data_IF_006370516361
#
_entry.id   IF_006370516361
#
_cell.length_a   1.000
_cell.length_b   1.000
_cell.length_c   1.000
_cell.angle_alpha   90.00
_cell.angle_beta   90.00
_cell.angle_gamma   90.00
#
_symmetry.space_group_name_H-M   'P 1'
#
loop_
_entity.id
_entity.type
_entity.pdbx_description
1 polymer ?
#
# COMPACT_ATOMS: atom_id res chain seq x y z
N UNK A 1 9.11 42.70 48.18
CA UNK A 1 9.42 41.58 46.83
C UNK A 1 9.42 42.96 45.10
N UNK A 2 10.59 43.36 44.85
CA UNK A 2 10.65 44.22 44.06
C UNK A 2 9.93 44.51 43.17
N UNK A 3 9.37 45.88 42.61
CA UNK A 3 9.05 45.62 41.30
C UNK A 3 9.89 46.51 40.48
N UNK A 4 9.72 46.20 39.23
CA UNK A 4 10.40 46.93 37.95
C UNK A 4 9.75 46.37 36.59
N UNK A 5 9.55 47.51 36.15
CA UNK A 5 9.10 47.47 34.25
C UNK A 5 10.49 47.51 34.03
N UNK A 6 10.56 47.58 32.40
CA UNK A 6 11.19 48.67 31.40
C UNK A 6 11.42 47.51 30.19
N UNK A 7 11.29 48.23 28.95
CA UNK A 7 10.99 47.72 27.58
C UNK A 7 12.59 48.26 26.86
N UNK A 8 12.90 47.38 26.26
CA UNK A 8 14.24 47.78 25.49
C UNK A 8 13.36 46.98 24.21
N UNK A 9 13.57 48.01 22.76
CA UNK A 9 12.99 47.18 21.79
C UNK A 9 14.26 47.02 20.37
N UNK A 10 13.37 46.59 19.54
CA UNK A 10 14.38 46.59 17.74
C UNK A 10 15.23 45.25 17.23
N UNK A 11 14.94 44.48 16.98
CA UNK A 11 15.32 44.45 15.21
C UNK A 11 16.40 44.02 15.22
N UNK A 12 16.45 42.56 14.23
CA UNK A 12 17.70 42.51 13.05
C UNK A 12 16.71 41.84 12.25
N UNK A 13 15.95 42.21 11.24
CA UNK A 13 15.92 41.79 10.08
C UNK A 13 17.05 40.55 8.91
N UNK A 14 16.43 39.34 8.97
CA UNK A 14 17.83 38.92 8.09
C UNK A 14 16.43 38.49 6.71
N UNK A 15 16.27 38.97 5.78
CA UNK A 15 15.82 38.30 4.65
C UNK A 15 16.49 37.30 4.16
N UNK A 16 16.76 36.29 4.45
CA UNK A 16 17.34 35.24 3.33
C UNK A 16 16.06 34.58 2.16
N UNK A 17 16.46 34.89 1.22
CA UNK A 17 15.62 34.10 0.41
C UNK A 17 15.66 32.57 0.31
N UNK A 18 15.26 32.18 1.04
CA UNK A 18 15.17 30.68 0.58
C UNK A 18 14.00 30.09 -0.05
N UNK A 19 14.61 30.09 -1.26
CA UNK A 19 14.46 29.65 -2.75
C UNK A 19 13.58 28.07 -1.90
N UNK A 20 12.10 28.16 -2.30
CA UNK A 20 11.70 26.74 -1.74
C UNK A 20 11.96 25.69 -2.78
N UNK A 21 12.77 24.46 -2.26
CA UNK A 21 13.29 23.64 -2.55
C UNK A 21 12.27 22.65 -2.70
N UNK A 22 11.03 23.07 -3.61
CA UNK A 22 10.26 21.56 -3.10
C UNK A 22 10.98 20.45 -3.65
N UNK A 23 11.24 19.76 -2.29
CA UNK A 23 12.03 18.00 -2.12
C UNK A 23 10.64 17.92 -2.92
N UNK A 24 10.74 17.14 -3.92
CA UNK A 24 9.98 16.50 -4.08
C UNK A 24 10.08 14.88 -3.81
N UNK A 25 9.50 14.62 -2.69
CA UNK A 25 9.66 13.35 -1.73
C UNK A 25 9.83 12.27 -2.42
N UNK A 26 11.28 12.02 -2.69
CA UNK A 26 12.31 11.05 -2.95
C UNK A 26 10.79 9.89 -2.74
N UNK A 27 10.28 8.99 -3.64
CA UNK A 27 9.56 7.73 -3.08
C UNK A 27 10.19 6.84 -2.42
N UNK A 28 9.29 6.41 -1.23
CA UNK A 28 10.42 6.13 0.24
C UNK A 28 10.80 5.10 -0.95
N UNK A 29 12.14 4.87 -0.87
CA UNK A 29 12.96 3.78 -0.62
C UNK A 29 12.68 2.85 -0.27
N UNK A 30 11.84 1.30 -0.71
CA UNK A 30 11.24 0.48 -0.36
C UNK A 30 12.38 -0.18 1.08
N UNK A 31 11.75 0.03 2.42
CA UNK A 31 11.98 -0.85 3.60
C UNK A 31 12.08 -2.10 2.97
N UNK A 32 13.09 -2.91 2.94
CA UNK A 32 13.04 -4.14 1.91
C UNK A 32 11.82 -4.75 2.30
N UNK A 33 10.74 -4.67 1.07
CA UNK A 33 9.65 -5.39 1.52
C UNK A 33 10.18 -6.97 1.07
N UNK A 34 9.42 -7.91 2.07
CA UNK A 34 9.81 -9.28 1.72
C UNK A 34 9.04 -9.70 0.40
N UNK A 35 8.57 -8.92 -0.45
CA UNK A 35 8.29 -9.48 -2.10
C UNK A 35 9.39 -8.92 -2.80
N UNK A 36 10.22 -10.63 -3.22
CA UNK A 36 11.00 -9.95 -4.51
C UNK A 36 10.77 -9.46 -5.26
N UNK A 37 12.13 -9.04 -5.81
CA UNK A 37 12.19 -7.74 -7.09
C UNK A 37 11.22 -8.47 -8.30
N UNK A 38 10.53 -7.59 -8.77
CA UNK A 38 9.97 -8.15 -10.16
C UNK A 38 8.34 -8.99 -9.61
N UNK A 39 8.22 -9.46 -8.29
CA UNK A 39 7.08 -9.92 -8.11
C UNK A 39 5.75 -9.09 -7.62
N UNK A 40 4.42 -9.47 -7.27
CA UNK A 40 3.78 -9.09 -6.83
C UNK A 40 3.11 -9.98 -5.62
N UNK A 41 2.87 -9.39 -4.33
CA UNK A 41 2.46 -9.89 -3.28
C UNK A 41 1.35 -9.44 -2.57
N UNK A 42 1.25 -10.69 -1.81
CA UNK A 42 -0.35 -10.83 -1.22
C UNK A 42 -0.63 -10.81 -0.34
N UNK A 43 -0.76 -10.65 1.29
CA UNK A 43 -0.37 -10.92 2.74
C UNK A 43 -2.08 -10.38 3.13
N UNK A 44 -2.31 -11.89 4.46
CA UNK A 44 -3.20 -11.91 5.22
C UNK A 44 -3.56 -10.83 5.78
N UNK A 45 -2.15 -10.40 6.27
CA UNK A 45 -1.72 -9.33 8.13
C UNK A 45 -1.38 -7.84 7.02
N UNK A 46 -2.36 -6.90 7.76
CA UNK A 46 -1.68 -5.15 7.09
C UNK A 46 -0.25 -5.19 7.57
N UNK A 47 0.37 -3.98 7.01
CA UNK A 47 1.73 -3.66 7.03
C UNK A 47 2.89 -4.73 6.57
N UNK A 48 2.41 -6.13 5.38
CA UNK A 48 2.84 -6.70 5.45
C UNK A 48 3.66 -7.77 6.13
N UNK A 49 3.32 -7.84 7.32
CA UNK A 49 3.20 -8.83 8.87
C UNK A 49 3.97 -10.15 8.25
N UNK A 50 4.81 -10.78 8.03
CA UNK A 50 4.90 -12.23 8.33
C UNK A 50 4.73 -13.01 9.22
N UNK A 51 4.98 -12.41 10.35
CA UNK A 51 5.68 -12.63 11.75
C UNK A 51 4.94 -13.88 12.84
N UNK A 52 3.56 -14.46 12.45
CA UNK A 52 2.84 -15.27 13.16
C UNK A 52 2.11 -16.08 12.86
N UNK A 53 1.23 -15.79 12.10
CA UNK A 53 0.55 -16.86 11.63
C UNK A 53 -0.28 -16.50 10.05
N UNK A 54 0.06 -15.56 9.32
CA UNK A 54 -0.61 -15.34 8.44
C UNK A 54 -0.50 -16.16 7.16
N UNK A 55 -1.18 -16.22 5.83
CA UNK A 55 -0.86 -16.74 4.67
C UNK A 55 -0.08 -15.15 3.87
N UNK A 56 0.59 -15.56 3.06
CA UNK A 56 1.43 -14.85 1.70
C UNK A 56 1.03 -15.94 0.57
N UNK A 57 1.39 -14.86 -0.44
CA UNK A 57 1.20 -15.18 -1.74
C UNK A 57 2.30 -14.21 -2.71
N UNK A 58 2.89 -15.30 -3.48
CA UNK A 58 4.09 -14.35 -4.30
C UNK A 58 3.79 -14.87 -6.05
N UNK A 59 3.86 -13.46 -6.46
CA UNK A 59 3.64 -14.23 -7.82
C UNK A 59 4.79 -13.37 -9.37
N UNK A 60 5.56 -13.83 -9.97
CA UNK A 60 5.76 -13.38 -10.40
C UNK A 60 5.39 -12.92 -12.47
N UNK A 61 4.49 -14.06 -12.68
CA UNK A 61 4.51 -14.68 -14.46
C UNK A 61 2.69 -14.91 -14.49
N UNK A 62 1.92 -15.30 -13.02
CA UNK A 62 0.76 -15.45 -13.18
C UNK A 62 -0.55 -14.26 -13.50
N UNK A 63 -0.89 -14.03 -14.45
CA UNK A 63 -1.72 -13.02 -15.14
C UNK A 63 -3.17 -12.64 -14.10
N UNK A 64 -3.68 -13.43 -13.36
CA UNK A 64 -5.03 -14.07 -12.76
C UNK A 64 -4.80 -15.14 -11.88
N UNK A 65 -5.79 -14.73 -10.92
CA UNK A 65 -6.07 -15.61 -10.08
C UNK A 65 -7.35 -15.42 -9.18
N UNK A 66 -7.78 -16.68 -8.43
CA UNK A 66 -9.10 -16.67 -7.71
C UNK A 66 -8.01 -16.72 -5.94
N UNK A 67 -8.50 -15.85 -5.02
CA UNK A 67 -8.11 -16.57 -3.48
C UNK A 67 -8.90 -17.55 -3.05
N UNK A 68 -10.05 -18.08 -3.93
CA UNK A 68 -10.71 -19.05 -2.76
C UNK A 68 -9.48 -20.58 -3.37
N UNK A 69 -9.11 -20.22 -4.42
CA UNK A 69 -8.08 -21.90 -4.82
C UNK A 69 -6.96 -20.87 -5.63
N UNK A 70 -6.22 -20.10 -4.87
CA UNK A 70 -4.63 -19.58 -5.29
C UNK A 70 -3.63 -20.32 -6.11
N UNK A 71 -3.44 -20.34 -7.25
CA UNK A 71 -2.12 -20.98 -7.94
C UNK A 71 -1.28 -21.26 -7.10
N UNK A 72 -0.44 -20.73 -6.46
CA UNK A 72 0.47 -20.66 -5.28
C UNK A 72 0.42 -21.72 -3.93
N UNK A 73 -0.77 -21.65 -3.64
CA UNK A 73 -1.07 -22.56 -2.16
C UNK A 73 -2.63 -23.11 -2.44
N UNK A 74 -2.74 -24.06 -1.34
CA UNK A 74 -4.33 -24.56 -1.47
C UNK A 74 -5.27 -23.96 -0.37
N UNK A 75 -6.25 -24.08 -0.47
CA UNK A 75 -6.97 -23.47 0.39
C UNK A 75 -7.85 -21.96 0.57
N UNK A 76 -8.83 -21.93 0.88
CA UNK A 76 -9.19 -20.44 0.81
C UNK A 76 -8.63 -19.02 1.76
N UNK A 77 -8.59 -18.41 0.63
CA UNK A 77 -7.82 -17.59 1.34
C UNK A 77 -8.49 -16.02 0.60
N UNK A 78 -10.38 -16.16 0.01
CA UNK A 78 -11.26 -15.51 -0.04
C UNK A 78 -11.29 -14.11 1.04
N UNK A 79 -11.30 -13.31 1.23
CA UNK A 79 -12.10 -12.18 2.07
C UNK A 79 -11.23 -11.95 3.30
N UNK A 80 -9.99 -12.18 2.89
CA UNK A 80 -8.76 -12.45 4.03
C UNK A 80 -7.68 -11.38 3.47
N UNK A 81 -7.64 -10.84 2.71
CA UNK A 81 -6.49 -10.06 2.09
C UNK A 81 -6.43 -8.53 3.04
N UNK A 82 -5.51 -8.15 3.47
CA UNK A 82 -5.02 -6.69 4.08
C UNK A 82 -3.84 -6.34 3.46
N UNK A 83 -2.83 -6.74 2.77
CA UNK A 83 -2.03 -6.14 2.61
C UNK A 83 -1.22 -6.20 0.88
N UNK A 84 -0.59 -5.22 -0.22
CA UNK A 84 -0.51 -5.78 -1.09
C UNK A 84 0.75 -5.32 -1.34
N UNK A 85 1.86 -5.84 -2.32
CA UNK A 85 2.97 -5.26 -2.84
C UNK A 85 3.28 -5.62 -4.23
N UNK A 86 2.91 -4.37 -5.28
CA UNK A 86 3.38 -4.14 -6.10
C UNK A 86 5.28 -4.52 -6.71
N UNK A 87 5.80 -5.26 -6.78
CA UNK A 87 7.44 -4.42 -6.77
C UNK A 87 7.93 -4.94 -8.10
N UNK A 88 6.84 -5.15 -9.09
CA UNK A 88 6.14 -5.95 -10.69
C UNK A 88 6.10 -4.32 -11.22
N UNK A 89 6.42 -4.32 -12.76
CA UNK A 89 6.46 -3.19 -13.79
C UNK A 89 4.71 -3.49 -14.26
N UNK A 90 3.74 -4.31 -13.94
CA UNK A 90 2.61 -3.71 -14.20
C UNK A 90 1.22 -3.87 -13.32
N UNK A 91 0.43 -3.05 -13.40
CA UNK A 91 -0.32 -3.40 -12.53
C UNK A 91 -1.57 -4.32 -12.07
N UNK A 92 -1.81 -4.09 -10.66
CA UNK A 92 -2.43 -4.95 -10.46
C UNK A 92 -4.00 -4.52 -9.86
N UNK A 93 -4.82 -5.39 -10.55
CA UNK A 93 -6.36 -4.95 -9.88
C UNK A 93 -6.59 -6.18 -9.47
N UNK A 94 -7.70 -5.53 -8.02
CA UNK A 94 -8.03 -6.42 -7.00
C UNK A 94 -9.91 -6.03 -7.18
N UNK A 95 -10.03 -7.63 -7.23
CA UNK A 95 -11.58 -7.37 -7.42
C UNK A 95 -12.29 -8.00 -6.10
N UNK A 96 -13.52 -7.92 -5.99
CA UNK A 96 -14.53 -8.51 -5.32
C UNK A 96 -15.51 -9.41 -6.31
N UNK A 97 -16.13 -10.84 -6.11
CA UNK A 97 -16.73 -11.09 -7.10
C UNK A 97 -17.89 -11.36 -6.26
N UNK A 98 -19.42 -10.42 -6.38
CA UNK A 98 -20.38 -10.44 -5.73
C UNK A 98 -21.53 -11.05 -6.58
N UNK A 99 -22.02 -12.14 -6.23
CA UNK A 99 -22.47 -13.57 -6.87
C UNK A 99 -23.76 -12.87 -7.76
N UNK A 100 -24.22 -11.96 -7.35
CA UNK A 100 -25.48 -11.35 -7.86
C UNK A 100 -25.25 -10.00 -8.63
N UNK A 101 -23.94 -9.47 -8.48
CA UNK A 101 -23.93 -7.64 -9.46
C UNK A 101 -22.08 -8.21 -10.30
N UNK A 102 -22.60 -7.41 -11.54
CA UNK A 102 -20.78 -7.38 -11.76
C UNK A 102 -19.72 -7.29 -10.78
N UNK A 103 -18.54 -7.99 -11.10
CA UNK A 103 -16.88 -7.52 -10.53
C UNK A 103 -16.87 -6.50 -10.24
N UNK A 104 -16.63 -6.13 -8.46
CA UNK A 104 -16.29 -4.93 -7.94
C UNK A 104 -14.88 -4.69 -8.11
N UNK A 105 -14.48 -4.28 -8.81
CA UNK A 105 -13.06 -3.17 -8.66
C UNK A 105 -12.87 -2.83 -6.87
N UNK A 106 -12.11 -3.36 -5.92
CA UNK A 106 -11.40 -2.71 -5.13
C UNK A 106 -10.64 -1.83 -5.04
N UNK A 107 -9.43 -1.97 -5.72
CA UNK A 107 -8.03 -1.57 -6.08
C UNK A 107 -7.07 -1.66 -6.96
N UNK A 108 -6.81 -0.86 -7.59
CA UNK A 108 -5.34 -0.68 -8.53
C UNK A 108 -4.62 -0.54 -7.93
N UNK A 109 -3.06 -1.04 -8.22
CA UNK A 109 -1.73 -1.16 -7.34
C UNK A 109 -1.33 -1.22 -8.26
N UNK A 110 -0.47 0.55 -8.42
CA UNK A 110 0.58 0.93 -10.10
C UNK A 110 1.53 0.11 -9.72
N UNK A 111 2.46 0.21 -10.49
CA UNK A 111 3.69 -0.63 -11.05
C UNK A 111 4.87 0.03 -9.77
N UNK A 112 5.51 -1.11 -9.24
CA UNK A 112 6.09 -0.58 -7.52
C UNK A 112 5.51 0.39 -6.65
N UNK A 113 4.88 -0.31 -6.88
CA UNK A 113 3.18 0.34 -5.65
C UNK A 113 3.14 -0.46 -4.30
N UNK A 114 2.51 -0.58 -3.83
CA UNK A 114 2.45 -0.87 -2.42
C UNK A 114 1.02 -0.18 -1.61
N UNK A 115 0.23 -1.25 -0.81
CA UNK A 115 -0.85 -0.67 -0.30
C UNK A 115 -0.47 -1.73 0.98
N UNK A 116 0.02 -0.70 2.56
CA UNK A 116 0.60 -1.69 3.67
C UNK A 116 -1.07 -1.61 4.82
N UNK A 117 -2.06 -1.23 4.27
CA UNK A 117 -3.25 -1.34 4.91
C UNK A 117 -4.82 -1.30 3.80
N UNK A 118 -5.21 -2.08 3.20
CA UNK A 118 -6.77 -2.29 2.99
C UNK A 118 -7.52 -1.53 3.49
N UNK A 119 -7.49 -1.27 5.20
CA UNK A 119 -8.29 -0.87 6.00
C UNK A 119 -8.54 0.74 5.34
N UNK A 120 -7.73 0.93 5.08
CA UNK A 120 -7.53 2.71 4.60
C UNK A 120 -8.60 2.84 3.49
N UNK A 121 -8.84 1.27 2.59
CA UNK A 121 -9.82 1.78 1.47
C UNK A 121 -11.09 1.37 1.77
N UNK A 122 -12.27 2.07 1.25
CA UNK A 122 -13.48 1.69 1.54
C UNK A 122 -13.79 0.22 1.57
N UNK A 123 -14.16 -0.74 2.20
CA UNK A 123 -14.91 -1.76 1.64
C UNK A 123 -13.51 -2.39 0.58
N UNK A 124 -12.47 -3.02 0.88
CA UNK A 124 -11.46 -3.55 0.14
C UNK A 124 -10.87 -4.39 1.08
N UNK A 125 -10.76 -3.76 2.65
CA UNK A 125 -10.19 -5.29 3.54
C UNK A 125 -11.00 -6.42 3.47
N UNK A 126 -10.79 -7.51 3.19
CA UNK A 126 -11.14 -8.80 3.68
C UNK A 126 -12.19 -8.77 2.89
N UNK A 127 -12.59 -8.03 1.70
CA UNK A 127 -12.96 -8.46 0.26
C UNK A 127 -12.60 -9.12 -1.21
N UNK A 128 -11.43 -9.37 -1.06
CA UNK A 128 -10.62 -9.81 -2.14
C UNK A 128 -11.13 -10.97 -2.30
N UNK A 129 -11.55 -11.06 -3.50
CA UNK A 129 -11.84 -12.53 -4.34
C UNK A 129 -10.70 -13.03 -5.13
N UNK A 130 -10.84 -12.28 -6.45
CA UNK A 130 -9.65 -12.42 -7.48
C UNK A 130 -8.70 -11.38 -7.67
N UNK A 131 -7.60 -11.50 -8.57
CA UNK A 131 -6.90 -10.25 -9.06
C UNK A 131 -6.13 -10.97 -10.33
N UNK A 132 -6.47 -9.55 -11.54
CA UNK A 132 -5.94 -9.93 -12.56
C UNK A 132 -4.72 -8.53 -12.65
N UNK A 133 -4.14 -8.65 -13.81
CA UNK A 133 -2.67 -7.94 -14.18
C UNK A 133 -3.03 -7.12 -15.34
N UNK A 134 -2.82 -6.12 -15.43
CA UNK A 134 -3.30 -4.91 -16.44
C UNK A 134 -4.46 -4.98 -16.81
N UNK A 135 -5.58 -5.43 -16.44
CA UNK A 135 -6.65 -5.61 -16.81
C UNK A 135 -7.84 -5.31 -15.72
N UNK A 136 -7.90 -3.70 -16.21
CA UNK A 136 -8.82 -2.90 -15.21
C UNK A 136 -9.41 -1.67 -15.82
#
# INVERSE_FOLDING_TARGET
MPTIRSAVALAAAVAGAAAGTVLAAAPASAATAPCPAGYYCFYQDANYNRGTTGWHLNYNSTQSGDFNNPPASSGNKRNQLSSIINNGNRTICVYNDVVLAPDKLLIKVPPYGDVPNLANIPGANDNADYWKINAC
#
